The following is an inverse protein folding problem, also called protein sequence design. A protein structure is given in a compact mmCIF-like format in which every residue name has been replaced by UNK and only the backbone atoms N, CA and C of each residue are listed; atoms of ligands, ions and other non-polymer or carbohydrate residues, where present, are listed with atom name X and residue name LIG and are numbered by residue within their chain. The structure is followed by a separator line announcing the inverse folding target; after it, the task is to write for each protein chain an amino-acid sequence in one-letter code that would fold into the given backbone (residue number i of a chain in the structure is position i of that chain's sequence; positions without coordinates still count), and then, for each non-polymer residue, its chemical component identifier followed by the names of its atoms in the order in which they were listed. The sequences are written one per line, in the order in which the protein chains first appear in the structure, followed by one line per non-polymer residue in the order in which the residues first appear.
data_IF_594391353391
#
_entry.id   IF_594391353391
#
_cell.length_a   1.000
_cell.length_b   1.000
_cell.length_c   1.000
_cell.angle_alpha   90.00
_cell.angle_beta   90.00
_cell.angle_gamma   90.00
#
_symmetry.space_group_name_H-M   'P 1'
#
loop_
_entity.id
_entity.type
_entity.pdbx_description
1 polymer ?
#
# COMPACT_ATOMS: atom_id res chain seq x y z
N UNK A 1 7.79 -0.81 20.72
CA UNK A 1 7.16 -1.76 19.64
C UNK A 1 5.45 -1.69 20.20
N UNK A 2 4.84 -1.64 18.98
CA UNK A 2 3.31 -2.10 19.14
C UNK A 2 3.44 -3.19 19.29
N UNK A 3 2.25 -3.69 20.15
CA UNK A 3 2.03 -5.14 20.52
C UNK A 3 1.68 -5.81 19.72
N UNK A 4 0.75 -5.77 18.48
CA UNK A 4 0.33 -6.99 17.66
C UNK A 4 0.54 -6.34 16.46
N UNK A 5 1.66 -7.40 15.76
CA UNK A 5 2.19 -7.27 14.73
C UNK A 5 0.99 -7.78 13.51
N UNK A 6 0.13 -7.11 12.18
CA UNK A 6 -1.05 -7.77 11.35
C UNK A 6 -0.41 -8.94 11.10
N UNK A 7 -1.43 -9.77 10.72
CA UNK A 7 -1.08 -10.79 9.77
C UNK A 7 -0.17 -11.05 8.62
N UNK A 8 0.35 -11.36 8.48
CA UNK A 8 0.85 -11.54 6.48
C UNK A 8 -0.28 -11.97 5.64
N UNK A 9 -0.90 -13.14 6.18
CA UNK A 9 -2.42 -13.49 5.00
C UNK A 9 -3.31 -12.75 4.86
N UNK A 10 -3.67 -12.02 6.12
CA UNK A 10 -4.86 -10.73 6.05
C UNK A 10 -3.99 -9.47 5.53
N UNK A 11 -3.02 -9.28 5.16
CA UNK A 11 -2.30 -8.23 4.41
C UNK A 11 -2.70 -8.37 2.92
N UNK A 12 -2.44 -9.53 2.83
CA UNK A 12 -2.35 -10.18 1.05
C UNK A 12 -3.98 -9.69 0.51
N UNK A 13 -4.80 -9.94 1.44
CA UNK A 13 -6.08 -10.77 1.43
C UNK A 13 -6.30 -8.85 1.47
N UNK A 14 -6.37 -7.56 2.50
CA UNK A 14 -6.22 -6.30 2.50
C UNK A 14 -5.66 -5.63 0.73
N UNK A 15 -4.11 -6.13 0.80
CA UNK A 15 -3.61 -5.39 -0.24
C UNK A 15 -4.96 -5.80 -1.94
N UNK A 16 -5.10 -6.91 -1.80
CA UNK A 16 -6.02 -7.36 -3.02
C UNK A 16 -7.03 -6.52 -3.11
N UNK A 17 -7.80 -6.18 -2.12
CA UNK A 17 -8.89 -5.38 -1.91
C UNK A 17 -8.62 -3.92 -2.11
N UNK A 18 -7.18 -3.54 -1.97
CA UNK A 18 -6.70 -2.13 -2.19
C UNK A 18 -6.51 -2.29 -3.68
N UNK A 19 -6.29 -3.24 -4.54
CA UNK A 19 -6.09 -3.37 -5.87
C UNK A 19 -7.34 -3.45 -6.64
N UNK A 20 -8.66 -3.96 -5.93
CA UNK A 20 -9.58 -3.76 -6.77
C UNK A 20 -10.36 -2.52 -6.99
N UNK A 21 -10.19 -1.88 -5.29
CA UNK A 21 -10.53 -0.42 -5.58
C UNK A 21 -9.68 0.70 -6.46
N UNK A 22 -8.58 0.40 -6.38
CA UNK A 22 -7.43 1.26 -7.11
C UNK A 22 -7.70 1.01 -8.65
N UNK A 23 -8.39 -0.13 -9.37
CA UNK A 23 -8.85 -0.64 -10.43
C UNK A 23 -9.69 0.02 -10.90
N UNK A 24 -11.05 0.05 -9.90
CA UNK A 24 -11.93 0.57 -10.20
C UNK A 24 -12.31 2.03 -10.24
N UNK A 25 -11.06 2.71 -9.56
CA UNK A 25 -11.12 4.13 -9.57
C UNK A 25 -10.72 4.82 -10.83
N UNK A 26 -9.52 4.33 -11.21
CA UNK A 26 -8.70 4.58 -12.35
C UNK A 26 -9.32 4.10 -13.78
N UNK A 27 -10.04 2.95 -13.62
CA UNK A 27 -10.84 2.72 -14.61
C UNK A 27 -12.22 3.81 -14.76
N UNK A 28 -12.46 4.12 -13.88
CA UNK A 28 -13.73 5.36 -14.31
C UNK A 28 -13.34 6.52 -14.57
N UNK A 29 -11.73 7.02 -13.60
CA UNK A 29 -11.18 8.14 -14.45
C UNK A 29 -10.95 8.38 -15.71
N UNK A 30 -10.56 6.72 -16.43
CA UNK A 30 -9.89 6.64 -17.72
C UNK A 30 -11.00 6.71 -18.71
N UNK A 31 -12.37 6.23 -17.98
CA UNK A 31 -13.83 6.18 -18.90
C UNK A 31 -14.04 7.23 -19.18
N UNK A 32 -13.96 8.44 -17.98
CA UNK A 32 -14.52 9.71 -18.08
C UNK A 32 -13.52 10.33 -18.82
N UNK A 33 -12.43 10.10 -18.54
CA UNK A 33 -11.66 11.16 -19.69
C UNK A 33 -11.35 10.85 -21.15
N UNK A 34 -11.82 9.47 -21.40
CA UNK A 34 -11.38 8.96 -22.74
C UNK A 34 -9.55 8.93 -22.56
N UNK A 35 -9.01 8.74 -22.11
CA UNK A 35 -7.77 8.43 -21.83
C UNK A 35 -6.87 7.94 -22.66
N UNK A 36 -5.80 8.67 -23.35
CA UNK A 36 -4.73 8.22 -24.13
C UNK A 36 -4.00 7.11 -23.30
N UNK A 37 -3.40 6.65 -24.05
CA UNK A 37 -2.45 5.50 -23.39
C UNK A 37 -1.50 6.34 -22.57
N UNK A 38 -1.01 7.39 -22.98
CA UNK A 38 0.33 7.88 -22.18
C UNK A 38 -0.69 8.56 -20.37
N UNK A 39 -1.71 9.00 -20.80
CA UNK A 39 -2.23 9.36 -19.60
C UNK A 39 -2.82 8.35 -18.44
N UNK A 40 -3.13 7.29 -18.79
CA UNK A 40 -3.57 6.12 -18.11
C UNK A 40 -2.20 5.38 -16.91
N UNK A 41 -1.01 5.17 -17.07
CA UNK A 41 0.06 5.36 -16.18
C UNK A 41 0.16 6.69 -14.89
N UNK A 42 -0.44 7.82 -15.47
CA UNK A 42 0.00 8.98 -14.75
C UNK A 42 -1.26 9.14 -13.71
N UNK A 43 -2.62 8.67 -14.50
CA UNK A 43 -4.11 8.40 -13.40
C UNK A 43 -3.30 7.40 -12.66
N UNK A 44 -3.12 6.26 -12.78
CA UNK A 44 -2.83 5.23 -11.78
C UNK A 44 -1.76 5.81 -10.63
N UNK A 45 -0.72 6.50 -11.37
CA UNK A 45 0.26 6.82 -9.95
C UNK A 45 -1.00 8.35 -9.27
N UNK A 46 -1.81 8.58 -9.90
CA UNK A 46 -1.87 10.16 -9.22
C UNK A 46 -3.00 9.89 -8.12
N UNK A 47 -3.80 8.58 -8.80
CA UNK A 47 -4.83 7.75 -7.97
C UNK A 47 -4.49 6.97 -6.94
N UNK A 48 -3.11 6.14 -6.95
CA UNK A 48 -2.50 5.40 -5.85
C UNK A 48 -1.87 6.37 -4.85
N UNK A 49 -1.28 7.43 -4.94
CA UNK A 49 -0.75 8.70 -4.53
C UNK A 49 -1.72 9.01 -3.67
N UNK A 50 -2.87 9.55 -3.42
CA UNK A 50 -3.70 10.45 -3.04
C UNK A 50 -4.10 9.19 -2.44
N UNK A 51 -4.60 8.05 -2.30
CA UNK A 51 -5.10 7.07 -1.78
C UNK A 51 -4.30 6.67 -0.55
N UNK A 52 -3.61 6.48 -1.32
CA UNK A 52 -2.69 5.98 0.05
C UNK A 52 -1.81 7.28 0.98
N UNK A 53 -1.54 8.30 0.28
CA UNK A 53 -1.02 9.88 0.82
C UNK A 53 -1.85 9.89 1.59
N UNK A 54 -3.11 9.80 1.27
CA UNK A 54 -3.95 10.79 2.34
C UNK A 54 -4.20 9.64 3.47
N UNK A 55 -5.26 8.81 2.86
CA UNK A 55 -5.78 7.44 3.78
C UNK A 55 -4.81 7.27 4.64
N UNK A 56 -3.11 6.65 4.68
CA UNK A 56 -2.25 6.90 5.37
C UNK A 56 -1.89 7.33 6.36
N UNK A 57 -1.90 9.01 5.98
CA UNK A 57 -1.35 9.67 6.80
C UNK A 57 -2.34 10.45 7.57
N UNK A 58 -3.62 10.14 7.37
CA UNK A 58 -4.88 10.97 7.82
C UNK A 58 -4.81 9.80 8.95
N UNK A 59 -5.66 8.55 8.75
CA UNK A 59 -6.31 7.29 9.40
C UNK A 59 -5.34 5.66 10.04
N UNK A 60 -4.15 6.04 8.84
CA UNK A 60 -3.20 5.00 9.55
C UNK A 60 -3.59 3.79 8.37
N UNK A 61 -4.43 3.81 7.71
CA UNK A 61 -5.15 2.51 6.95
C UNK A 61 -5.72 3.01 5.71
N UNK A 62 -5.13 1.86 5.17
CA UNK A 62 -5.94 2.03 3.67
C UNK A 62 -7.47 1.43 3.63
N UNK A 63 -8.32 1.14 2.74
CA UNK A 63 -9.73 0.56 3.14
C UNK A 63 -9.43 -0.57 3.21
N UNK A 64 -8.90 -1.71 2.56
CA UNK A 64 -7.98 -2.87 2.45
C UNK A 64 -7.73 -3.27 4.05
N UNK A 65 -7.05 -1.94 5.12
CA UNK A 65 -6.94 -2.71 5.91
C UNK A 65 -7.93 -2.17 7.18
N UNK A 66 -8.82 -1.58 6.65
CA UNK A 66 -9.95 -1.45 7.58
C UNK A 66 -11.08 -2.14 7.33
N UNK A 67 -11.03 -3.05 6.70
CA UNK A 67 -11.75 -4.06 6.99
C UNK A 67 -11.14 -5.49 7.41
N UNK A 68 -9.80 -4.97 8.18
CA UNK A 68 -9.40 -6.10 9.16
C UNK A 68 -8.95 -5.43 10.38
N UNK A 69 -8.53 -4.24 10.53
CA UNK A 69 -8.50 -3.06 11.42
C UNK A 69 -6.87 -2.72 11.51
N UNK A 70 -6.61 -3.13 10.49
CA UNK A 70 -4.88 -2.64 10.21
C UNK A 70 -4.60 -1.36 10.46
N UNK A 71 -3.43 -1.02 10.91
CA UNK A 71 -3.02 0.60 10.82
C UNK A 71 -1.38 0.65 10.96
N UNK A 72 -1.38 1.43 10.10
CA UNK A 72 0.12 1.62 9.84
C UNK A 72 1.09 2.82 10.61
N UNK A 73 2.07 2.55 11.37
CA UNK A 73 2.63 3.35 12.31
C UNK A 73 3.87 3.70 11.41
N UNK A 74 4.99 4.89 11.96
CA UNK A 74 6.07 5.31 11.77
C UNK A 74 7.01 4.15 12.87
N UNK A 75 7.88 3.28 12.29
CA UNK A 75 8.68 2.85 13.16
C UNK A 75 9.38 3.44 14.41
N UNK A 76 9.76 5.03 13.95
CA UNK A 76 10.69 6.14 14.92
C UNK A 76 9.07 6.62 15.78
N UNK A 77 7.94 6.85 16.12
CA UNK A 77 7.58 8.01 16.48
C UNK A 77 6.43 7.15 16.94
N UNK A 78 6.21 5.71 16.64
CA UNK A 78 4.82 5.04 16.81
C UNK A 78 3.36 5.51 15.94
N UNK A 79 3.41 7.00 15.68
CA UNK A 79 2.49 7.44 15.18
C UNK A 79 1.68 7.40 13.60
N UNK A 80 0.81 7.83 13.44
CA UNK A 80 0.54 7.77 11.34
C UNK A 80 1.26 8.41 10.74
N UNK A 81 2.07 7.39 9.80
CA UNK A 81 3.42 8.15 8.96
C UNK A 81 2.84 9.14 8.34
N UNK A 82 3.97 10.33 8.01
CA UNK A 82 3.37 11.52 7.54
C UNK A 82 3.22 11.34 5.79
N UNK A 83 2.92 12.38 5.38
CA UNK A 83 2.51 12.26 4.13
C UNK A 83 3.47 11.42 2.73
N UNK A 84 4.76 11.87 2.93
CA UNK A 84 5.81 12.06 2.49
C UNK A 84 6.24 10.44 2.64
N UNK A 85 6.24 10.00 3.38
CA UNK A 85 6.75 8.45 4.24
C UNK A 85 5.36 7.47 3.67
N UNK A 86 3.83 7.92 3.91
CA UNK A 86 2.76 7.32 3.15
C UNK A 86 2.98 7.40 1.31
N UNK A 87 3.38 8.43 1.14
CA UNK A 87 3.68 8.49 -0.79
C UNK A 87 4.68 7.64 -1.37
N UNK A 88 5.84 7.31 -0.40
CA UNK A 88 6.86 6.63 -0.41
C UNK A 88 6.58 5.13 -0.37
N UNK A 89 5.89 5.31 0.58
CA UNK A 89 4.96 3.65 0.66
C UNK A 89 3.83 3.11 -0.67
N UNK A 90 3.09 4.01 -0.61
CA UNK A 90 2.05 3.98 -1.67
C UNK A 90 3.02 3.52 -3.25
N UNK A 91 4.52 4.23 -3.39
CA UNK A 91 5.02 4.36 -4.68
C UNK A 91 5.77 3.02 -4.50
N UNK A 92 6.35 2.29 -3.84
CA UNK A 92 7.20 0.94 -3.49
C UNK A 92 6.23 0.20 -3.40
N UNK A 93 4.95 0.02 -2.88
CA UNK A 93 3.99 -0.91 -2.94
C UNK A 93 3.20 -1.27 -4.14
N UNK A 94 3.22 -0.22 -5.48
CA UNK A 94 2.70 -0.59 -6.62
C UNK A 94 4.10 -1.12 -7.28
N UNK A 95 5.04 -0.28 -7.30
CA UNK A 95 6.53 -1.30 -7.87
C UNK A 95 6.21 -2.80 -7.32
N UNK A 96 6.08 -2.96 -6.42
CA UNK A 96 5.99 -4.46 -6.02
C UNK A 96 4.72 -5.13 -7.05
N UNK A 97 3.86 -4.86 -6.37
CA UNK A 97 2.43 -5.25 -7.24
C UNK A 97 2.86 -5.35 -8.80
N UNK A 98 3.11 -4.25 -9.60
CA UNK A 98 3.37 -4.18 -10.82
C UNK A 98 4.90 -5.30 -11.25
N UNK A 99 5.43 -5.28 -10.67
CA UNK A 99 6.72 -6.50 -10.73
C UNK A 99 5.97 -7.56 -10.29
N UNK A 100 5.29 -8.05 -9.42
CA UNK A 100 4.83 -9.16 -9.27
C UNK A 100 3.71 -9.45 -10.83
N UNK A 101 3.19 -9.13 -11.25
CA UNK A 101 2.19 -9.53 -12.46
C UNK A 101 3.58 -9.49 -13.46
N UNK A 102 4.26 -8.46 -13.95
CA UNK A 102 5.06 -8.72 -14.82
C UNK A 102 6.31 -9.54 -14.80
N UNK A 103 6.91 -10.57 -13.75
CA UNK A 103 8.28 -10.92 -13.86
C UNK A 103 8.42 -11.69 -12.41
N UNK A 104 7.22 -11.48 -11.23
CA UNK A 104 7.11 -12.21 -10.27
C UNK A 104 8.10 -11.47 -8.67
N UNK A 105 8.99 -10.91 -9.87
CA UNK A 105 10.20 -10.30 -8.63
C UNK A 105 10.05 -9.14 -7.44
N UNK A 106 8.69 -8.64 -8.37
CA UNK A 106 7.67 -8.08 -6.59
C UNK A 106 7.31 -9.15 -5.46
N UNK A 107 6.71 -10.11 -6.22
CA UNK A 107 6.34 -11.39 -5.07
C UNK A 107 7.10 -11.17 -3.67
N UNK A 108 8.26 -11.15 -4.17
CA UNK A 108 9.61 -11.41 -3.01
C UNK A 108 9.82 -10.48 -2.27
N UNK A 109 9.32 -8.89 -3.00
CA UNK A 109 9.13 -7.96 -1.98
C UNK A 109 8.31 -8.22 -0.73
N UNK A 110 7.25 -8.30 -1.43
CA UNK A 110 5.36 -8.19 -0.71
C UNK A 110 5.54 -9.37 0.32
N UNK A 111 5.90 -10.33 -0.54
CA UNK A 111 6.85 -12.02 0.40
C UNK A 111 7.57 -11.89 1.62
N UNK A 112 8.40 -11.02 2.05
CA UNK A 112 9.81 -10.86 2.31
C UNK A 112 8.83 -10.62 4.36
N UNK A 113 7.32 -10.28 3.91
CA UNK A 113 6.70 -9.95 5.18
C UNK A 113 6.54 -11.35 6.15
N UNK A 114 6.56 -12.06 5.40
CA UNK A 114 6.14 -13.50 5.92
C UNK A 114 7.59 -14.35 6.68
N UNK A 115 8.40 -13.86 6.47
CA UNK A 115 9.74 -14.51 6.94
C UNK A 115 10.74 -13.07 8.38
N UNK A 116 10.00 -12.14 7.96
CA UNK A 116 10.64 -11.12 8.31
C UNK A 116 10.39 -10.55 10.13
N UNK A 117 11.16 -10.83 11.10
CA UNK A 117 10.70 -10.48 12.34
C UNK A 117 9.29 -9.60 12.59
N UNK A 118 9.24 -8.01 12.15
CA UNK A 118 8.72 -6.84 11.98
C UNK A 118 7.52 -7.27 11.16
N UNK A 119 7.78 -8.00 10.59
CA UNK A 119 6.34 -8.63 9.38
C UNK A 119 6.44 -7.61 8.29
N UNK A 120 7.27 -7.05 8.24
CA UNK A 120 7.65 -6.23 6.64
C UNK A 120 8.00 -6.63 5.73
N UNK A 121 7.43 -5.53 4.41
CA UNK A 121 7.82 -6.15 3.54
C UNK A 121 8.22 -5.11 2.81
N UNK A 122 8.86 -5.06 2.07
CA UNK A 122 10.19 -4.06 1.28
C UNK A 122 9.32 -2.72 1.11
N UNK A 123 8.07 -1.87 0.75
CA UNK A 123 7.44 -0.81 1.16
C UNK A 123 7.60 -0.54 2.53
N UNK A 124 7.38 -1.47 3.26
CA UNK A 124 7.55 -1.19 5.07
C UNK A 124 8.73 -0.53 5.65
N UNK A 125 9.77 -1.37 4.78
CA UNK A 125 11.46 -1.17 5.06
C UNK A 125 11.08 0.08 4.85
N UNK A 126 11.44 0.62 3.34
CA UNK A 126 11.59 1.83 2.63
C UNK A 126 10.77 3.14 3.38
N UNK A 127 10.26 2.93 3.83
CA UNK A 127 9.18 4.11 4.31
C UNK A 127 9.09 4.10 5.58
N UNK A 128 9.73 3.04 6.41
CA UNK A 128 10.22 3.28 8.26
C UNK A 128 8.83 2.79 8.58
N UNK A 129 7.88 1.84 8.27
CA UNK A 129 6.77 1.91 8.87
C UNK A 129 6.58 0.15 9.11
N UNK A 130 5.38 -0.15 9.73
CA UNK A 130 5.35 -1.29 10.25
C UNK A 130 3.41 -1.28 10.65
N UNK A 131 2.94 -2.55 10.20
CA UNK A 131 1.42 -2.79 10.21
C UNK A 131 1.25 -3.46 11.12
N UNK A 132 0.60 -3.11 12.44
CA UNK A 132 -0.37 -3.24 13.47
C UNK A 132 -1.85 -3.63 13.53
N UNK A 133 -2.29 -4.03 14.28
CA UNK A 133 -3.49 -4.61 14.49
C UNK A 133 -4.12 -3.81 15.44
N UNK A 134 -3.82 -2.32 15.87
CA UNK A 134 -3.99 -1.64 16.78
C UNK A 134 -3.49 -0.38 16.97
#
# INVERSE_FOLDING_TARGET
MPGNLASPWLRVVGGLIDIVILGVVAGIIEGITKGSHIGSGLVDLAVALGYFGYLLSSRGQSIGMMVFGFKVRDLATGRYPSVGAAAVRGIAWMIEAFGTVVCLLGAIGWGWQFVDSRRQAFHDKIAGTIVTTS
#
